data_IF_601142473639
#
_entry.id   IF_601142473639
#
_cell.length_a   1.000
_cell.length_b   1.000
_cell.length_c   1.000
_cell.angle_alpha   90.00
_cell.angle_beta   90.00
_cell.angle_gamma   90.00
#
_symmetry.space_group_name_H-M   'P 1'
#
loop_
_entity.id
_entity.type
_entity.pdbx_description
1 polymer ?
#
# COMPACT_ATOMS: atom_id res chain seq x y z
N UNK A 1 5.97 -28.38 -11.09
CA UNK A 1 6.17 -26.85 -11.79
C UNK A 1 6.97 -25.80 -10.54
N UNK A 2 8.14 -26.03 -10.08
CA UNK A 2 8.79 -25.25 -8.90
C UNK A 2 8.42 -23.60 -8.75
N UNK A 3 7.43 -23.08 -8.38
CA UNK A 3 6.74 -21.60 -7.91
C UNK A 3 7.96 -20.95 -7.24
N UNK A 4 9.23 -21.00 -7.49
CA UNK A 4 10.51 -19.84 -6.75
C UNK A 4 9.49 -18.66 -6.47
N UNK A 5 9.27 -18.47 -4.96
CA UNK A 5 8.86 -16.84 -4.60
C UNK A 5 9.47 -15.91 -5.52
N UNK A 6 8.77 -15.23 -6.45
CA UNK A 6 9.46 -13.94 -7.06
C UNK A 6 10.10 -12.90 -6.14
N UNK A 7 11.24 -12.54 -5.56
CA UNK A 7 11.72 -11.58 -4.95
C UNK A 7 11.13 -10.01 -5.38
N UNK A 8 10.49 -9.89 -4.69
CA UNK A 8 9.58 -8.81 -4.96
C UNK A 8 10.88 -7.40 -4.26
N UNK A 9 10.89 -6.58 -4.98
CA UNK A 9 12.09 -5.30 -4.30
C UNK A 9 10.84 -4.60 -4.52
N UNK A 10 11.79 -3.30 -3.50
CA UNK A 10 10.43 -2.08 -3.00
C UNK A 10 10.58 -1.18 -4.06
N UNK A 11 11.16 -1.43 -5.35
CA UNK A 11 11.07 -0.84 -6.79
C UNK A 11 9.75 -1.15 -7.15
N UNK A 12 9.50 -2.60 -7.58
CA UNK A 12 8.65 -3.18 -7.29
C UNK A 12 7.21 -2.85 -7.07
N UNK A 13 7.05 -2.78 -5.89
CA UNK A 13 5.79 -2.01 -4.85
C UNK A 13 5.40 -0.70 -5.27
N UNK A 14 6.64 0.15 -5.61
CA UNK A 14 6.45 1.11 -6.19
C UNK A 14 6.00 1.55 -7.78
N UNK A 15 6.41 0.32 -8.10
CA UNK A 15 5.96 0.41 -9.64
C UNK A 15 4.40 -0.37 -9.93
N UNK A 16 4.23 -1.08 -8.62
CA UNK A 16 2.38 -1.62 -8.41
C UNK A 16 1.61 -0.30 -8.31
N UNK A 17 1.93 0.50 -6.49
CA UNK A 17 1.61 1.33 -6.21
C UNK A 17 1.13 2.93 -7.47
N UNK A 18 2.07 2.85 -8.25
CA UNK A 18 2.17 3.55 -9.56
C UNK A 18 0.73 3.14 -10.27
N UNK A 19 1.22 2.20 -10.88
CA UNK A 19 0.07 1.62 -12.11
C UNK A 19 -1.59 1.76 -11.34
N UNK A 20 -1.61 1.23 -10.08
CA UNK A 20 -2.86 1.26 -9.84
C UNK A 20 -3.48 2.89 -9.18
N UNK A 21 -2.71 3.58 -9.04
CA UNK A 21 -2.75 5.34 -9.12
C UNK A 21 -3.71 5.85 -10.18
N UNK A 22 -2.68 5.07 -11.25
CA UNK A 22 -3.49 5.62 -13.18
C UNK A 22 -4.42 5.27 -13.04
N UNK A 23 -5.14 4.33 -12.90
CA UNK A 23 -6.39 3.90 -13.00
C UNK A 23 -7.58 3.94 -12.03
N UNK A 24 -7.25 4.65 -11.33
CA UNK A 24 -8.00 5.19 -9.98
C UNK A 24 -8.30 4.37 -9.19
N UNK A 25 -7.03 3.08 -8.67
CA UNK A 25 -7.20 2.32 -7.55
C UNK A 25 -6.15 2.67 -7.03
N UNK A 26 -6.49 1.88 -5.88
CA UNK A 26 -5.72 1.82 -4.40
C UNK A 26 -5.19 0.54 -4.09
N UNK A 27 -3.41 0.47 -3.53
CA UNK A 27 -2.96 -0.93 -2.86
C UNK A 27 -3.70 -0.64 -1.45
N UNK A 28 -4.53 -1.70 -0.90
CA UNK A 28 -4.59 -1.63 0.91
C UNK A 28 -3.57 -3.18 1.28
N UNK A 29 -3.29 -2.36 2.17
CA UNK A 29 -2.36 -3.28 3.12
C UNK A 29 -2.47 -3.74 4.14
N UNK A 30 -3.34 -4.93 4.52
CA UNK A 30 -2.82 -5.68 5.83
C UNK A 30 -1.72 -6.18 6.57
N UNK A 31 -1.55 -5.24 7.45
CA UNK A 31 -0.33 -5.26 8.00
C UNK A 31 -0.36 -6.94 8.92
N UNK A 32 -1.26 -6.89 9.44
CA UNK A 32 -1.73 -7.90 10.51
C UNK A 32 -2.17 -9.32 9.83
N UNK A 33 -2.81 -9.28 8.33
CA UNK A 33 -3.00 -10.99 7.90
C UNK A 33 -1.39 -10.68 6.77
N UNK A 34 -0.85 -10.05 6.54
CA UNK A 34 -0.05 -9.92 4.97
C UNK A 34 -0.24 -9.63 3.74
N UNK A 35 -1.59 -9.32 4.17
CA UNK A 35 -2.38 -9.05 2.56
C UNK A 35 -2.22 -8.05 1.65
N UNK A 36 -1.89 -8.20 0.54
CA UNK A 36 -2.00 -6.73 -0.02
C UNK A 36 -2.87 -7.00 -1.24
N UNK A 37 -4.19 -5.88 -0.95
CA UNK A 37 -5.27 -6.31 -2.56
C UNK A 37 -5.06 -4.91 -2.94
N UNK A 38 -5.61 -4.74 -4.16
CA UNK A 38 -5.70 -3.99 -5.13
C UNK A 38 -7.36 -3.59 -5.15
N UNK A 39 -7.73 -2.11 -4.74
CA UNK A 39 -9.25 -2.07 -4.40
C UNK A 39 -9.72 -0.49 -4.99
N UNK A 40 -10.67 0.02 -5.60
CA UNK A 40 -11.22 0.99 -6.06
C UNK A 40 -10.90 1.77 -5.01
N UNK A 41 -10.08 3.22 -5.49
CA UNK A 41 -9.94 4.36 -4.81
C UNK A 41 -11.32 5.00 -3.74
N UNK A 42 -12.17 4.86 -4.00
CA UNK A 42 -13.12 5.25 -3.75
C UNK A 42 -13.74 4.41 -2.12
N UNK A 43 -13.36 3.30 -2.62
CA UNK A 43 -13.53 2.15 -1.13
C UNK A 43 -12.76 2.56 -0.59
N UNK A 44 -11.67 3.18 -0.39
CA UNK A 44 -10.95 3.34 0.96
C UNK A 44 -11.48 4.24 1.70
N UNK A 45 -11.42 3.86 3.09
CA UNK A 45 -11.86 4.52 4.11
C UNK A 45 -10.85 6.01 4.21
N UNK A 46 -11.71 7.41 3.82
CA UNK A 46 -11.46 8.76 3.98
C UNK A 46 -10.91 8.76 5.72
N UNK A 47 -9.28 9.27 5.25
CA UNK A 47 -8.81 9.79 6.68
C UNK A 47 -9.50 10.49 7.16
N UNK A 48 -10.34 10.08 8.72
CA UNK A 48 -11.40 10.69 8.75
C UNK A 48 -10.60 12.28 9.35
N UNK A 49 -9.67 12.69 9.49
CA UNK A 49 -8.87 13.65 9.99
C UNK A 49 -7.23 13.35 9.27
N UNK A 50 -7.05 14.20 8.59
CA UNK A 50 -5.78 14.34 8.44
C UNK A 50 -4.71 14.14 9.87
N UNK A 51 -3.88 13.36 9.30
CA UNK A 51 -3.10 12.83 10.34
C UNK A 51 -1.75 14.13 10.37
N UNK A 52 -1.87 14.72 11.98
CA UNK A 52 -0.99 15.94 11.80
C UNK A 52 0.39 14.81 12.10
N UNK A 53 1.39 15.18 10.64
CA UNK A 53 2.54 14.68 11.46
C UNK A 53 3.14 14.93 12.80
N UNK A 54 3.05 13.77 13.93
CA UNK A 54 3.32 14.13 15.22
C UNK A 54 4.79 13.72 14.85
N UNK A 55 5.64 15.23 15.09
CA UNK A 55 7.29 15.39 15.15
C UNK A 55 7.17 14.56 16.80
N UNK A 56 7.76 13.16 16.72
CA UNK A 56 8.41 12.13 18.16
C UNK A 56 9.42 12.54 18.29
N UNK A 57 9.39 13.46 19.58
CA UNK A 57 11.08 13.84 19.92
C UNK A 57 11.55 12.85 20.58
N UNK A 58 12.73 12.20 19.38
CA UNK A 58 13.52 11.63 20.26
C UNK A 58 14.94 12.13 21.15
N UNK A 59 14.28 11.66 22.62
CA UNK A 59 15.39 12.30 23.78
C UNK A 59 16.58 11.02 23.43
#
# INVERSE_FOLDING_TARGET
MSGRPALFTQADLARVFAAAKRVGMAVRVDLVRGIAEVVPAGDLPTPNRPVEPRRIRVL
#
